data_IF_904362219931
#
_entry.id   IF_904362219931
#
_cell.length_a   1.000
_cell.length_b   1.000
_cell.length_c   1.000
_cell.angle_alpha   90.00
_cell.angle_beta   90.00
_cell.angle_gamma   90.00
#
_symmetry.space_group_name_H-M   'P 1'
#
loop_
_entity.id
_entity.type
_entity.pdbx_description
1 polymer ?
#
# COMPACT_ATOMS: atom_id res chain seq x y z
N UNK A 1 23.30 -18.31 -12.97
CA UNK A 1 22.85 -18.34 -11.38
C UNK A 1 23.10 -17.60 -10.27
N UNK A 2 22.87 -16.33 -10.48
CA UNK A 2 23.01 -15.40 -9.22
C UNK A 2 21.47 -14.87 -8.69
N UNK A 3 20.62 -14.62 -10.06
CA UNK A 3 19.16 -13.95 -9.97
C UNK A 3 18.30 -14.88 -8.60
N UNK A 4 18.45 -16.24 -8.95
CA UNK A 4 17.64 -16.40 -8.15
C UNK A 4 17.89 -16.37 -6.26
N UNK A 5 19.41 -16.58 -6.01
CA UNK A 5 19.45 -16.29 -4.79
C UNK A 5 18.95 -14.59 -4.13
N UNK A 6 19.22 -13.49 -5.23
CA UNK A 6 18.65 -12.41 -4.67
C UNK A 6 17.22 -11.97 -4.32
N UNK A 7 16.16 -13.25 -5.42
CA UNK A 7 14.71 -12.85 -5.74
C UNK A 7 14.48 -13.25 -4.36
N UNK A 8 14.90 -14.51 -3.77
CA UNK A 8 14.68 -15.39 -2.78
C UNK A 8 14.93 -14.01 -1.32
N UNK A 9 16.07 -13.54 -1.51
CA UNK A 9 16.16 -12.47 -0.46
C UNK A 9 15.44 -11.89 -0.23
N UNK A 10 14.83 -10.69 -1.44
CA UNK A 10 13.80 -9.81 -1.70
C UNK A 10 12.88 -10.18 -1.06
N UNK A 11 12.16 -11.20 -1.27
CA UNK A 11 11.65 -12.12 -0.91
C UNK A 11 10.89 -11.95 0.77
N UNK A 12 12.30 -12.48 1.17
CA UNK A 12 12.36 -12.54 2.53
C UNK A 12 12.11 -11.08 2.92
N UNK A 13 12.81 -9.97 3.05
CA UNK A 13 13.02 -9.17 3.16
C UNK A 13 11.62 -7.99 3.45
N UNK A 14 10.87 -8.43 2.00
CA UNK A 14 9.76 -7.79 2.15
C UNK A 14 8.76 -8.30 3.03
N UNK A 15 8.80 -9.68 3.10
CA UNK A 15 7.83 -10.45 3.98
C UNK A 15 8.00 -10.48 5.51
N UNK A 16 9.59 -10.21 5.86
CA UNK A 16 9.75 -9.17 6.92
C UNK A 16 9.13 -7.83 7.63
N UNK A 17 9.39 -6.85 6.62
CA UNK A 17 9.15 -5.66 6.91
C UNK A 17 7.74 -5.40 6.69
N UNK A 18 7.05 -6.63 5.96
CA UNK A 18 5.36 -6.37 5.97
C UNK A 18 5.01 -6.87 6.83
N UNK A 19 5.58 -8.12 7.81
CA UNK A 19 5.07 -8.43 9.10
C UNK A 19 5.52 -7.62 10.33
N UNK A 20 6.66 -6.63 10.65
CA UNK A 20 6.60 -5.65 11.22
C UNK A 20 5.47 -4.68 10.90
N UNK A 21 5.13 -4.09 9.74
CA UNK A 21 4.28 -3.34 9.43
C UNK A 21 2.48 -4.02 10.15
N UNK A 22 2.27 -4.97 10.11
CA UNK A 22 1.20 -4.91 10.43
C UNK A 22 1.19 -5.63 12.23
N UNK A 23 2.65 -5.72 12.72
CA UNK A 23 2.48 -5.56 14.05
C UNK A 23 2.54 -4.27 14.35
N UNK A 24 2.92 -3.05 13.80
CA UNK A 24 2.68 -2.06 13.86
C UNK A 24 1.68 -1.24 14.23
N UNK A 25 0.75 -2.03 12.97
CA UNK A 25 -0.65 -1.40 12.86
C UNK A 25 -1.58 -1.71 14.07
N UNK A 26 -1.42 -3.02 14.52
CA UNK A 26 -2.11 -3.46 15.56
C UNK A 26 -1.80 -3.33 16.42
N UNK A 27 -0.60 -3.06 17.40
CA UNK A 27 0.21 -2.65 18.48
C UNK A 27 -0.20 -0.92 19.32
N UNK A 28 -0.27 0.11 17.80
CA UNK A 28 -0.55 1.21 17.51
C UNK A 28 0.56 2.23 18.14
N UNK A 29 1.94 1.37 18.32
CA UNK A 29 3.21 1.52 18.75
C UNK A 29 3.78 1.97 17.36
N UNK A 30 5.15 3.25 17.72
CA UNK A 30 5.89 3.71 16.67
C UNK A 30 6.54 2.27 15.73
N UNK A 31 6.47 2.77 14.70
CA UNK A 31 6.73 1.89 13.23
C UNK A 31 8.17 2.05 13.61
N UNK A 32 9.63 1.71 13.30
CA UNK A 32 11.15 1.37 12.91
C UNK A 32 11.23 0.99 12.02
N UNK A 33 11.56 1.89 10.29
CA UNK A 33 11.89 1.23 9.66
C UNK A 33 13.82 0.80 9.50
N UNK A 34 14.60 1.71 10.02
CA UNK A 34 15.41 1.14 10.57
C UNK A 34 15.43 -0.11 11.71
N UNK A 35 16.04 -1.11 11.23
CA UNK A 35 16.23 -2.33 11.64
C UNK A 35 15.21 -3.52 11.33
N UNK A 36 14.69 -3.37 10.52
CA UNK A 36 13.55 -4.12 10.41
C UNK A 36 13.76 -5.02 9.29
N UNK A 37 15.45 -5.14 8.58
CA UNK A 37 15.82 -6.62 8.03
C UNK A 37 16.74 -7.00 8.30
N UNK A 38 16.80 -8.38 8.41
CA UNK A 38 17.89 -8.98 9.17
C UNK A 38 18.84 -8.95 8.39
N UNK A 39 19.97 -8.96 9.38
CA UNK A 39 21.10 -9.10 9.02
C UNK A 39 22.16 -9.53 7.66
N UNK A 40 21.78 -9.01 6.98
CA UNK A 40 22.36 -9.72 5.53
C UNK A 40 23.26 -8.73 5.02
N UNK A 41 24.27 -9.23 5.52
CA UNK A 41 25.89 -8.87 5.12
C UNK A 41 26.58 -7.29 5.47
N UNK A 42 27.38 -7.12 4.37
CA UNK A 42 27.80 -5.79 4.48
C UNK A 42 27.10 -5.42 4.78
N UNK A 43 26.80 -3.61 5.48
CA UNK A 43 25.63 -2.83 5.78
C UNK A 43 24.93 -2.59 4.31
N UNK A 44 26.50 -2.00 3.35
CA UNK A 44 25.57 -1.35 2.32
C UNK A 44 24.46 -2.43 1.39
N UNK A 45 24.99 -3.69 1.28
CA UNK A 45 24.07 -4.61 0.83
C UNK A 45 22.66 -4.85 1.64
N UNK A 46 22.85 -4.86 3.20
CA UNK A 46 21.47 -4.70 3.54
C UNK A 46 20.55 -3.96 3.60
N UNK A 47 21.17 -2.07 3.34
CA UNK A 47 20.95 -1.06 2.52
C UNK A 47 20.10 -1.41 1.12
N UNK A 48 20.99 -2.02 0.42
CA UNK A 48 20.39 -1.95 -0.53
C UNK A 48 18.85 -2.74 -0.70
N UNK A 49 19.26 -3.94 0.47
CA UNK A 49 17.31 -4.93 0.27
C UNK A 49 16.65 -4.07 0.87
N UNK A 50 16.94 -3.25 1.70
CA UNK A 50 15.55 -2.61 2.65
C UNK A 50 15.40 -1.37 1.82
N UNK A 51 16.00 -0.94 1.23
CA UNK A 51 15.85 0.11 -0.30
C UNK A 51 14.41 -0.50 -1.34
N UNK A 52 15.16 -1.85 -1.29
CA UNK A 52 14.50 -2.53 -2.69
C UNK A 52 12.47 -3.03 -2.13
N UNK A 53 12.97 -3.45 -0.92
CA UNK A 53 11.62 -4.17 0.11
C UNK A 53 10.69 -2.83 0.14
N UNK A 54 11.41 -1.37 0.87
CA UNK A 54 10.42 -0.51 0.76
C UNK A 54 9.89 -0.16 -0.19
N UNK A 55 10.34 -0.05 -1.78
CA UNK A 55 9.86 0.02 -3.36
C UNK A 55 8.73 -0.77 -3.56
N UNK A 56 8.71 -2.11 -2.47
CA UNK A 56 7.94 -3.31 -3.28
C UNK A 56 6.62 -3.18 -2.18
N UNK A 57 6.93 -2.20 -0.86
CA UNK A 57 5.73 -2.26 0.21
C UNK A 57 5.23 -0.86 -0.54
N UNK A 58 5.78 -0.20 -0.96
CA UNK A 58 5.54 1.06 -1.22
C UNK A 58 4.98 2.26 0.01
N UNK A 59 3.77 2.98 -0.58
CA UNK A 59 3.43 4.20 0.34
C UNK A 59 3.41 3.23 1.93
N UNK A 60 2.41 1.98 1.49
CA UNK A 60 2.36 1.38 3.30
C UNK A 60 3.51 1.26 4.37
N UNK A 61 4.82 1.62 3.71
CA UNK A 61 5.81 1.62 4.89
C UNK A 61 5.26 2.47 5.60
N UNK A 62 4.80 3.78 5.59
CA UNK A 62 4.18 4.96 6.56
C UNK A 62 2.63 4.46 6.75
N UNK A 63 2.09 3.62 6.35
CA UNK A 63 0.88 3.47 6.66
C UNK A 63 0.71 3.73 8.39
N UNK A 64 1.35 3.22 9.27
CA UNK A 64 1.25 2.86 11.28
C UNK A 64 1.83 4.69 10.76
N UNK A 65 2.56 5.55 10.86
CA UNK A 65 2.35 6.40 11.32
C UNK A 65 1.18 7.42 10.29
N UNK A 66 0.38 7.26 9.26
CA UNK A 66 -0.59 7.97 8.77
C UNK A 66 -1.67 7.52 9.39
N UNK A 67 -1.70 6.06 9.81
CA UNK A 67 -3.43 5.56 10.51
C UNK A 67 -3.30 6.31 11.79
N UNK A 68 -2.54 5.78 12.79
CA UNK A 68 -1.99 6.25 13.83
C UNK A 68 -1.89 7.45 14.54
N UNK A 69 -1.75 8.51 13.25
CA UNK A 69 -0.93 9.71 13.32
C UNK A 69 0.07 10.16 14.27
N UNK A 70 0.73 9.37 14.54
CA UNK A 70 1.83 9.45 14.95
C UNK A 70 3.06 9.85 13.85
N UNK A 71 3.98 10.64 14.65
CA UNK A 71 5.14 11.59 13.65
C UNK A 71 5.91 10.06 13.24
N UNK A 72 6.87 10.00 12.09
CA UNK A 72 7.42 9.40 11.32
C UNK A 72 8.84 9.61 12.45
N UNK A 73 9.71 8.70 12.45
CA UNK A 73 11.60 9.29 12.68
C UNK A 73 11.87 9.82 11.67
N UNK A 74 12.77 11.00 11.94
CA UNK A 74 13.74 11.75 10.74
C UNK A 74 14.10 10.62 10.22
N UNK A 75 15.12 9.72 10.97
CA UNK A 75 15.68 8.82 10.16
C UNK A 75 14.65 7.66 9.13
N UNK A 76 13.57 7.05 9.72
CA UNK A 76 12.55 6.63 8.95
C UNK A 76 12.29 7.28 7.50
N UNK A 77 12.21 8.75 7.72
CA UNK A 77 11.78 10.01 6.33
C UNK A 77 13.18 9.66 5.71
N UNK A 78 14.40 9.81 6.16
CA UNK A 78 15.34 9.86 4.94
C UNK A 78 15.27 8.34 4.52
N UNK A 79 15.44 7.05 5.17
CA UNK A 79 15.43 5.51 4.40
C UNK A 79 14.01 6.01 4.02
N UNK A 80 13.10 6.41 3.83
CA UNK A 80 11.72 6.45 1.99
C UNK A 80 12.75 6.89 1.64
N UNK A 81 12.99 8.20 1.92
CA UNK A 81 13.22 9.44 0.61
C UNK A 81 14.72 8.88 0.07
N UNK A 82 15.39 7.78 0.97
CA UNK A 82 16.12 7.32 -0.26
C UNK A 82 16.13 6.11 -0.92
N UNK A 83 14.90 5.28 -0.75
CA UNK A 83 14.07 4.29 -1.24
C UNK A 83 13.50 4.59 -2.25
N UNK A 84 12.53 6.12 -2.34
CA UNK A 84 11.71 7.00 -3.37
C UNK A 84 13.12 7.02 -4.40
N UNK A 85 14.36 7.49 -4.38
CA UNK A 85 15.47 8.38 -5.26
C UNK A 85 16.06 6.77 -6.17
N UNK A 86 16.31 6.05 -5.28
CA UNK A 86 16.88 4.42 -5.73
C UNK A 86 15.92 3.63 -6.92
N UNK A 87 14.69 4.07 -6.58
CA UNK A 87 13.61 3.14 -7.70
C UNK A 87 12.78 3.73 -8.23
N UNK A 88 13.48 4.61 -9.14
CA UNK A 88 12.33 5.42 -10.05
C UNK A 88 11.74 4.76 -11.10
N UNK A 89 10.31 4.68 -11.48
CA UNK A 89 9.64 4.23 -12.47
C UNK A 89 10.56 3.85 -13.85
N UNK A 90 10.71 3.03 -14.51
CA UNK A 90 11.60 3.16 -15.81
C UNK A 90 10.43 3.91 -17.37
N UNK A 91 11.21 4.32 -18.18
CA UNK A 91 10.17 4.93 -18.97
C UNK A 91 9.38 4.41 -19.67
N UNK A 92 9.06 2.87 -19.64
CA UNK A 92 8.36 1.87 -20.06
C UNK A 92 7.20 1.32 -18.80
N UNK A 93 7.58 1.74 -17.24
CA UNK A 93 6.88 1.38 -16.43
C UNK A 93 5.30 0.90 -16.65
N UNK A 94 4.83 0.15 -15.93
CA UNK A 94 3.31 -0.22 -16.11
C UNK A 94 2.73 0.87 -15.53
N UNK A 95 1.22 1.50 -15.99
CA UNK A 95 0.55 2.62 -15.20
C UNK A 95 0.50 2.57 -13.47
N UNK A 96 0.15 1.41 -13.47
CA UNK A 96 0.40 0.75 -11.67
C UNK A 96 1.72 0.97 -11.07
N UNK A 97 2.85 0.48 -11.67
CA UNK A 97 4.19 1.11 -10.97
C UNK A 97 4.64 2.41 -10.99
N UNK A 98 4.03 3.68 -12.02
CA UNK A 98 4.04 4.93 -11.98
C UNK A 98 3.05 5.42 -10.97
N UNK A 99 2.11 5.00 -10.36
CA UNK A 99 1.12 5.13 -9.71
C UNK A 99 1.55 4.91 -8.10
N UNK A 100 1.89 3.72 -8.11
CA UNK A 100 2.55 2.91 -6.83
C UNK A 100 3.82 4.17 -6.08
N UNK A 101 4.71 4.72 -7.40
CA UNK A 101 5.60 5.60 -6.86
C UNK A 101 5.00 6.81 -6.70
N UNK A 102 4.29 7.62 -7.30
CA UNK A 102 3.75 8.57 -7.12
C UNK A 102 3.13 8.78 -5.81
N UNK A 103 2.35 7.34 -5.61
CA UNK A 103 1.69 7.41 -3.54
C UNK A 103 3.19 7.61 -2.85
N UNK A 104 4.17 7.36 -2.97
CA UNK A 104 5.22 7.15 -2.18
C UNK A 104 5.90 8.36 -2.32
N UNK A 105 6.25 9.00 -3.50
CA UNK A 105 6.31 10.86 -3.38
C UNK A 105 5.31 11.21 -3.02
N UNK A 106 4.08 11.42 -2.91
CA UNK A 106 3.39 11.79 -2.41
C UNK A 106 3.20 12.07 -0.71
N UNK A 107 3.23 10.66 -0.29
CA UNK A 107 3.33 10.71 0.95
C UNK A 107 4.59 10.99 2.05
N UNK A 108 5.98 10.98 0.86
CA UNK A 108 7.09 11.58 2.20
C UNK A 108 6.77 13.10 1.73
N UNK A 109 6.19 13.58 0.49
CA UNK A 109 5.98 15.26 0.85
C UNK A 109 5.29 15.30 2.10
N UNK A 110 4.12 14.72 2.44
CA UNK A 110 2.91 15.15 3.42
C UNK A 110 3.64 15.17 4.69
N UNK A 111 4.89 13.78 4.84
CA UNK A 111 5.03 13.36 6.33
C UNK A 111 6.55 14.21 6.57
N UNK A 112 7.26 14.83 5.70
CA UNK A 112 8.14 15.64 6.12
C UNK A 112 7.93 16.98 5.50
N UNK A 113 6.49 17.46 5.50
CA UNK A 113 5.80 18.68 6.07
C UNK A 113 6.05 19.08 7.29
N UNK A 114 6.61 19.70 7.96
CA UNK A 114 6.45 20.65 9.13
C UNK A 114 5.53 21.84 8.84
N UNK A 115 4.80 22.22 9.90
CA UNK A 115 3.54 23.03 10.11
C UNK A 115 4.37 23.84 9.36
N UNK A 116 3.91 25.20 7.97
CA UNK A 116 4.70 26.13 7.46
C UNK A 116 5.29 25.47 5.92
N UNK A 117 5.27 24.43 5.89
CA UNK A 117 5.69 23.77 4.20
C UNK A 117 4.93 24.10 3.29
N UNK A 118 3.90 24.24 3.37
CA UNK A 118 2.64 23.61 2.09
C UNK A 118 2.11 24.87 1.08
N UNK A 119 3.12 26.04 1.32
CA UNK A 119 3.25 27.09 0.04
C UNK A 119 4.26 26.85 -0.50
N UNK A 120 4.06 26.07 -1.88
CA UNK A 120 4.52 26.73 -3.26
C UNK A 120 6.14 26.10 -3.82
N UNK A 121 5.74 24.56 -3.95
CA UNK A 121 6.43 24.18 -5.17
C UNK A 121 5.79 23.90 -6.47
N UNK A 122 5.56 24.82 -6.88
CA UNK A 122 4.43 24.10 -8.71
C UNK A 122 5.09 22.98 -9.40
N UNK A 123 4.32 22.01 -9.52
CA UNK A 123 4.82 20.62 -10.50
C UNK A 123 4.87 19.78 -10.17
N UNK A 124 5.27 19.42 -8.77
CA UNK A 124 5.36 18.55 -8.06
C UNK A 124 4.03 17.50 -7.58
N UNK A 125 3.16 18.21 -7.52
CA UNK A 125 1.74 17.79 -7.25
C UNK A 125 0.33 17.45 -8.68
N UNK A 126 1.20 17.46 -9.44
CA UNK A 126 0.72 17.39 -11.09
C UNK A 126 -0.01 15.72 -11.07
N UNK A 127 -1.36 15.68 -10.95
CA UNK A 127 -1.97 14.34 -10.99
C UNK A 127 -1.96 13.27 -11.69
N UNK A 128 -1.46 12.09 -12.08
CA UNK A 128 -1.09 11.28 -13.23
C UNK A 128 -2.65 11.58 -13.51
N UNK A 129 -2.35 10.47 -14.91
CA UNK A 129 -3.54 10.25 -15.57
C UNK A 129 -4.21 9.18 -15.57
N UNK A 130 -5.51 8.84 -14.89
CA UNK A 130 -5.99 7.36 -14.41
C UNK A 130 -7.04 7.10 -15.40
N UNK A 131 -7.21 7.55 -16.46
CA UNK A 131 -8.29 7.41 -17.69
C UNK A 131 -8.21 5.82 -18.13
N UNK A 132 -7.18 5.50 -18.12
CA UNK A 132 -6.98 3.69 -18.60
C UNK A 132 -7.41 2.96 -17.22
N UNK A 133 -7.95 3.24 -16.23
CA UNK A 133 -8.62 2.68 -15.73
C UNK A 133 -10.62 2.75 -16.04
N UNK A 134 -11.13 3.52 -16.48
CA UNK A 134 -12.61 4.30 -16.97
C UNK A 134 -13.19 3.36 -18.10
N UNK A 135 -12.16 2.57 -18.54
CA UNK A 135 -12.74 1.61 -19.66
C UNK A 135 -12.09 0.18 -19.14
N UNK A 136 -11.69 0.23 -18.37
CA UNK A 136 -11.47 -1.16 -17.87
C UNK A 136 -12.21 -2.22 -17.58
N UNK A 137 -12.25 -3.20 -18.00
CA UNK A 137 -13.49 -4.60 -17.43
C UNK A 137 -13.56 -4.62 -16.10
N UNK A 138 -14.18 -4.93 -15.44
CA UNK A 138 -14.59 -4.77 -13.99
C UNK A 138 -13.72 -6.14 -13.38
N UNK A 139 -12.68 -6.84 -14.23
CA UNK A 139 -11.92 -7.68 -13.43
C UNK A 139 -10.56 -7.59 -13.98
N UNK A 140 -10.11 -6.38 -14.62
CA UNK A 140 -8.68 -5.33 -14.92
C UNK A 140 -8.99 -4.68 -14.16
N UNK A 141 -10.39 -3.80 -13.96
CA UNK A 141 -10.26 -2.67 -12.52
C UNK A 141 -9.83 -3.27 -11.41
N UNK A 142 -10.89 -4.18 -10.95
CA UNK A 142 -10.29 -4.61 -9.38
C UNK A 142 -8.99 -5.27 -9.25
N UNK A 143 -8.14 -5.99 -10.21
CA UNK A 143 -7.04 -6.16 -9.93
C UNK A 143 -5.53 -4.95 -9.86
N UNK A 144 -6.17 -4.19 -11.30
CA UNK A 144 -5.36 -2.90 -10.56
C UNK A 144 -5.77 -2.16 -9.31
N UNK A 145 -6.85 -1.80 -8.90
CA UNK A 145 -6.89 -1.27 -7.69
C UNK A 145 -6.19 -1.76 -6.74
N UNK A 146 -6.59 -3.64 -6.92
CA UNK A 146 -5.76 -4.29 -5.51
C UNK A 146 -3.92 -4.50 -5.32
N UNK A 147 -3.69 -4.34 -6.55
CA UNK A 147 -2.13 -3.36 -6.48
C UNK A 147 -2.04 -2.54 -6.15
N UNK A 148 -3.15 -1.00 -6.15
CA UNK A 148 -2.85 -0.21 -5.58
C UNK A 148 -3.27 0.08 -4.89
N UNK A 149 -3.84 -0.72 -3.94
CA UNK A 149 -4.26 -0.86 -2.50
C UNK A 149 -3.64 0.42 -1.52
N UNK A 150 -2.42 0.39 -1.64
CA UNK A 150 -1.77 1.62 -0.99
C UNK A 150 -2.00 2.89 -1.09
N UNK A 151 -2.66 3.26 -2.58
CA UNK A 151 -3.80 4.56 -2.37
C UNK A 151 -4.71 4.76 -1.68
N UNK A 152 -5.11 3.47 -1.17
CA UNK A 152 -7.05 3.35 -0.65
C UNK A 152 -6.60 3.55 0.98
N UNK A 153 -6.08 4.64 1.29
CA UNK A 153 -5.91 5.55 2.17
C UNK A 153 -7.28 6.92 2.82
N UNK A 154 -7.94 6.67 3.85
CA UNK A 154 -8.97 7.72 4.55
C UNK A 154 -8.50 9.27 3.98
N UNK A 155 -9.28 10.00 3.41
CA UNK A 155 -9.44 11.72 3.41
C UNK A 155 -8.31 11.91 2.24
N UNK A 156 -7.75 11.34 1.52
CA UNK A 156 -6.97 11.45 0.29
C UNK A 156 -7.85 11.32 -1.28
N UNK A 157 -7.63 11.69 -2.01
CA UNK A 157 -8.44 12.15 -3.17
C UNK A 157 -7.17 11.87 -4.37
N UNK A 158 -7.17 11.10 -4.91
CA UNK A 158 -6.79 11.00 -6.24
C UNK A 158 -7.89 10.24 -7.58
N UNK A 159 -6.92 10.45 -8.84
CA UNK A 159 -7.49 10.31 -9.73
C UNK A 159 -8.20 8.58 -9.77
N UNK A 160 -7.15 7.91 -9.11
CA UNK A 160 -7.46 6.33 -8.84
C UNK A 160 -8.75 6.06 -8.61
N UNK A 161 -8.65 6.90 -6.82
CA UNK A 161 -9.72 6.70 -5.98
C UNK A 161 -11.04 7.68 -6.56
N UNK A 162 -10.99 8.24 -7.41
CA UNK A 162 -12.11 9.15 -7.98
C UNK A 162 -12.67 7.82 -8.89
N UNK A 163 -11.73 6.91 -9.82
CA UNK A 163 -12.43 6.11 -10.36
C UNK A 163 -13.13 4.87 -9.53
N UNK A 164 -12.29 4.54 -8.47
CA UNK A 164 -13.07 3.65 -7.13
C UNK A 164 -14.33 3.58 -7.00
N UNK A 165 -14.54 5.48 -6.32
CA UNK A 165 -15.67 5.74 -6.19
C UNK A 165 -16.72 5.30 -7.00
N UNK A 166 -16.48 6.09 -8.62
CA UNK A 166 -17.20 6.12 -9.66
C UNK A 166 -18.26 4.38 -9.65
N UNK A 167 -17.32 3.03 -9.00
CA UNK A 167 -17.68 1.47 -9.08
C UNK A 167 -17.61 0.84 -8.15
N UNK A 168 -18.40 1.32 -7.36
CA UNK A 168 -18.15 0.54 -5.94
C UNK A 168 -18.84 -1.10 -6.22
N UNK A 169 -19.91 -1.38 -7.48
CA UNK A 169 -20.48 -2.91 -7.46
C UNK A 169 -19.67 -3.50 -8.13
N UNK A 170 -18.72 -2.99 -9.25
CA UNK A 170 -17.46 -3.34 -9.71
C UNK A 170 -16.19 -4.21 -8.96
N UNK A 171 -16.34 -3.24 -8.17
CA UNK A 171 -15.16 -3.76 -7.59
C UNK A 171 -15.81 -4.77 -6.53
N UNK A 172 -16.62 -4.64 -5.58
CA UNK A 172 -17.63 -5.76 -4.64
C UNK A 172 -17.81 -7.00 -5.58
N UNK A 173 -17.86 -6.71 -7.00
CA UNK A 173 -17.99 -8.22 -8.04
C UNK A 173 -16.45 -8.52 -7.84
N UNK A 174 -15.33 -7.78 -8.07
CA UNK A 174 -14.44 -9.14 -8.08
C UNK A 174 -13.71 -8.70 -6.55
N UNK A 175 -13.91 -8.43 -5.76
CA UNK A 175 -14.02 -8.94 -4.45
C UNK A 175 -13.91 -10.64 -4.05
N UNK A 176 -15.73 -11.24 -4.63
CA UNK A 176 -16.18 -12.01 -4.89
C UNK A 176 -15.36 -13.23 -5.77
N UNK A 177 -15.47 -12.45 -6.55
CA UNK A 177 -14.14 -13.24 -7.67
C UNK A 177 -12.87 -13.63 -7.49
N UNK A 178 -12.27 -13.11 -6.56
CA UNK A 178 -11.19 -13.23 -5.66
C UNK A 178 -11.08 -14.27 -4.81
N UNK A 179 -12.13 -14.40 -3.56
CA UNK A 179 -12.59 -14.96 -3.22
C UNK A 179 -12.56 -16.81 -2.70
N UNK A 180 -13.62 -16.58 -4.53
CA UNK A 180 -13.95 -17.46 -4.57
C UNK A 180 -12.98 -18.62 -5.64
N UNK A 181 -11.61 -17.48 -6.11
CA UNK A 181 -10.41 -18.36 -6.86
C UNK A 181 -9.45 -18.17 -5.94
N UNK A 182 -9.74 -18.03 -4.23
CA UNK A 182 -8.76 -17.96 -3.48
C UNK A 182 -7.51 -17.39 -3.75
N UNK A 183 -7.32 -15.81 -4.15
CA UNK A 183 -6.82 -15.69 -4.82
C UNK A 183 -7.02 -14.32 -3.48
N UNK A 184 -6.20 -14.70 -2.32
CA UNK A 184 -6.28 -13.33 -1.28
C UNK A 184 -5.55 -12.39 -0.71
N UNK A 185 -4.54 -11.84 -1.64
CA UNK A 185 -4.18 -11.02 -1.75
C UNK A 185 -4.74 -10.14 -2.59
N UNK A 186 -5.48 -10.50 -3.83
CA UNK A 186 -6.85 -9.82 -4.44
C UNK A 186 -8.15 -9.25 -3.77
N UNK A 187 -8.52 -10.05 -2.77
CA UNK A 187 -9.17 -10.33 -2.25
C UNK A 187 -9.18 -9.06 -0.95
N UNK A 188 -7.53 -8.87 -0.34
CA UNK A 188 -7.52 -8.18 1.03
C UNK A 188 -7.46 -7.09 0.26
N UNK A 189 -6.77 -6.46 -1.08
CA UNK A 189 -6.53 -5.11 -1.51
C UNK A 189 -7.97 -4.61 -2.27
N UNK A 190 -8.54 -5.95 -2.69
CA UNK A 190 -10.64 -4.87 -2.84
C UNK A 190 -11.19 -4.30 -2.03
N UNK A 191 -10.73 -5.41 -0.75
CA UNK A 191 -11.56 -5.32 0.47
C UNK A 191 -11.14 -3.94 1.52
N UNK A 192 -10.05 -3.65 1.32
CA UNK A 192 -9.41 -2.21 1.71
C UNK A 192 -9.87 -1.06 0.75
N UNK A 193 -9.96 -1.38 0.28
CA UNK A 193 -10.84 0.11 -1.45
C UNK A 193 -12.47 -0.11 -0.79
N UNK A 194 -13.13 -0.93 -0.83
CA UNK A 194 -14.40 -1.01 -0.18
C UNK A 194 -15.03 -0.42 1.22
N UNK A 195 -13.78 -0.54 2.11
CA UNK A 195 -14.21 0.16 3.36
C UNK A 195 -13.98 1.67 3.38
N UNK A 196 -13.80 2.00 1.79
CA UNK A 196 -13.29 4.03 1.93
C UNK A 196 -14.67 4.12 0.84
N UNK A 197 -15.42 3.32 0.11
CA UNK A 197 -16.44 3.53 -0.87
C UNK A 197 -17.57 3.41 0.11
N UNK A 198 -18.43 4.47 -1.07
CA UNK A 198 -20.19 4.30 -0.79
C UNK A 198 -20.20 3.84 -1.49
N UNK A 199 -21.73 3.60 -1.30
CA UNK A 199 -22.77 2.44 -2.26
C UNK A 199 -22.15 1.36 -1.80
N UNK A 200 -21.40 0.63 -1.73
CA UNK A 200 -21.06 -1.12 -1.32
C UNK A 200 -22.47 -1.64 -1.04
N UNK A 201 -23.28 -2.59 -1.61
CA UNK A 201 -23.97 -3.22 -1.45
C UNK A 201 -23.59 -4.11 0.31
N UNK A 202 -24.70 -3.93 0.47
CA UNK A 202 -24.97 -4.93 2.13
C UNK A 202 -25.14 -6.31 2.14
N UNK A 203 -25.60 -6.62 0.92
CA UNK A 203 -25.46 -8.27 0.45
C UNK A 203 -23.84 -8.51 0.62
N UNK A 204 -23.26 -7.80 0.26
CA UNK A 204 -21.81 -8.20 0.20
C UNK A 204 -21.03 -8.58 1.45
N UNK A 205 -21.73 -8.40 2.21
CA UNK A 205 -21.21 -8.46 3.52
C UNK A 205 -19.54 -8.69 4.01
N UNK A 206 -19.02 -7.33 3.54
CA UNK A 206 -17.31 -6.93 3.42
C UNK A 206 -16.91 -7.17 4.55
N UNK A 207 -17.42 -6.80 6.21
CA UNK A 207 -16.93 -7.37 7.49
C UNK A 207 -16.40 -8.78 7.50
N UNK A 208 -17.37 -10.02 7.54
CA UNK A 208 -17.21 -11.30 7.14
C UNK A 208 -16.95 -11.81 6.34
N UNK A 209 -16.29 -11.17 5.11
CA UNK A 209 -15.74 -11.10 4.06
C UNK A 209 -14.09 -10.66 4.27
N UNK A 210 -13.98 -9.77 4.80
CA UNK A 210 -12.87 -9.56 5.10
C UNK A 210 -11.94 -10.13 6.37
N UNK A 211 -12.81 -11.06 7.40
CA UNK A 211 -12.89 -11.85 8.18
C UNK A 211 -12.61 -13.13 7.51
N UNK A 212 -13.01 -13.27 6.66
CA UNK A 212 -12.92 -14.75 6.27
C UNK A 212 -11.61 -15.08 5.34
N UNK A 213 -11.12 -13.72 4.34
CA UNK A 213 -9.88 -13.74 4.04
C UNK A 213 -8.55 -13.89 5.15
N UNK A 214 -8.56 -13.04 5.77
CA UNK A 214 -7.56 -12.81 6.75
C UNK A 214 -7.49 -14.71 7.53
N UNK A 215 -8.18 -14.85 7.52
CA UNK A 215 -8.51 -16.50 8.46
C UNK A 215 -7.65 -16.88 7.31
N UNK A 216 -8.10 -17.28 5.64
CA UNK A 216 -7.62 -17.96 4.83
C UNK A 216 -5.75 -17.38 4.53
N UNK A 217 -6.06 -16.47 4.42
CA UNK A 217 -4.79 -15.92 3.98
C UNK A 217 -3.85 -15.57 4.87
N UNK A 218 -4.06 -16.09 6.17
CA UNK A 218 -2.80 -15.69 7.35
C UNK A 218 -1.57 -16.05 7.28
N UNK A 219 -1.10 -17.14 6.52
CA UNK A 219 0.49 -16.84 6.53
C UNK A 219 1.16 -15.86 5.33
N UNK A 220 0.43 -15.10 4.62
CA UNK A 220 1.02 -14.36 4.19
C UNK A 220 0.41 -12.62 4.21
N UNK A 221 2.16 -12.49 4.87
CA UNK A 221 1.97 -11.14 5.80
C UNK A 221 1.11 -9.94 4.82
N UNK A 222 1.36 -9.71 3.54
CA UNK A 222 0.59 -8.86 2.51
C UNK A 222 -0.33 -8.88 2.50
N UNK A 223 -0.70 -10.04 2.98
CA UNK A 223 -3.08 -10.22 2.97
C UNK A 223 -3.01 -9.36 4.22
N UNK A 224 -2.05 -10.00 5.20
CA UNK A 224 -2.44 -9.34 6.36
C UNK A 224 -2.65 -8.07 6.94
N UNK A 225 -1.34 -7.18 5.98
CA UNK A 225 -1.72 -6.00 5.86
C UNK A 225 -2.59 -5.25 5.69
N UNK A 226 -3.16 -5.54 4.10
CA UNK A 226 -4.10 -5.17 3.53
C UNK A 226 -5.63 -5.09 4.53
N UNK A 227 -5.52 -6.45 5.01
CA UNK A 227 -6.97 -6.57 6.45
C UNK A 227 -7.17 -5.58 7.23
N UNK A 228 -5.40 -5.29 7.71
CA UNK A 228 -5.78 -4.62 8.92
C UNK A 228 -5.77 -3.04 8.52
N UNK A 229 -5.42 -2.45 7.46
CA UNK A 229 -5.46 -1.39 7.41
C UNK A 229 -6.82 -0.95 6.89
N UNK A 230 -7.50 -2.23 6.61
CA UNK A 230 -8.96 -1.90 6.15
C UNK A 230 -9.84 -2.13 7.36
N UNK A 231 -9.47 -2.69 8.19
CA UNK A 231 -9.68 -2.86 10.05
C UNK A 231 -10.08 -1.85 10.68
N UNK A 232 -8.37 -1.24 10.53
CA UNK A 232 -8.24 0.29 11.10
C UNK A 232 -8.99 1.10 10.62
N UNK A 233 -9.31 1.40 9.21
CA UNK A 233 -10.18 2.44 8.55
C UNK A 233 -11.72 2.74 8.78
N UNK A 234 -12.25 1.23 9.07
CA UNK A 234 -13.47 0.89 8.95
C UNK A 234 -14.31 1.41 10.99
N UNK A 235 -12.81 0.79 11.63
CA UNK A 235 -13.21 1.41 13.10
C UNK A 235 -12.88 3.26 13.34
N UNK A 236 -13.03 3.95 12.46
CA UNK A 236 -12.85 5.12 12.40
C UNK A 236 -11.63 5.59 13.65
N UNK A 237 -10.52 5.19 13.24
CA UNK A 237 -9.64 6.04 13.85
C UNK A 237 -9.66 7.60 13.02
N UNK A 238 -10.40 8.31 13.67
CA UNK A 238 -10.45 9.65 13.10
C UNK A 238 -9.96 10.33 12.14
N UNK A 239 -10.09 10.52 10.79
CA UNK A 239 -9.44 11.52 10.36
C UNK A 239 -10.07 13.29 11.07
#
# INVERSE_FOLDING_TARGET
>A
MEQSGTSTRLAGAVQGLTSELVSALRSGGPFRLTGSVPDVGTPEAADGLTLAALRVVGADAALPSVLHRTPSAPDDLVMFGRAVRAYPPPPNASPTSVWSHWAMERTLLRLDASPGSLDGVPGRDAELDARWLDDASWQSLTHQLAVLAPLAVPGEDCAVTRVARGRPVDVARGFVRAVRRRDWLQAAGAGRWLVLLDDVPDTLGLEAGLEFVAQMGCDDPRVALQVEAARLMRAGVRV
#
